data_IF_474679089306
#
_entry.id   IF_474679089306
#
_cell.length_a   1.000
_cell.length_b   1.000
_cell.length_c   1.000
_cell.angle_alpha   90.00
_cell.angle_beta   90.00
_cell.angle_gamma   90.00
#
_symmetry.space_group_name_H-M   'P 1'
#
loop_
_entity.id
_entity.type
_entity.pdbx_description
1 polymer ?
#
# COMPACT_ATOMS: atom_id res chain seq x y z
N UNK A 1 -19.97 -27.58 27.42
CA UNK A 1 -19.24 -26.88 26.48
C UNK A 1 -17.88 -27.54 26.38
N UNK A 2 -17.78 -27.43 24.88
CA UNK A 2 -16.00 -27.66 24.49
C UNK A 2 -14.78 -26.82 24.41
N UNK A 3 -14.00 -26.69 25.36
CA UNK A 3 -12.79 -25.86 25.34
C UNK A 3 -12.40 -25.44 24.07
N UNK A 4 -13.16 -26.33 22.58
CA UNK A 4 -12.90 -25.91 21.49
C UNK A 4 -13.76 -24.55 21.25
N UNK A 5 -14.89 -24.52 21.69
CA UNK A 5 -15.72 -23.11 21.70
C UNK A 5 -15.03 -21.79 22.03
N UNK A 6 -13.96 -21.94 22.39
CA UNK A 6 -13.36 -20.44 23.46
C UNK A 6 -11.98 -20.13 22.58
N UNK A 7 -11.85 -20.99 21.16
CA UNK A 7 -11.04 -20.38 20.28
C UNK A 7 -11.76 -19.25 19.72
N UNK A 8 -11.51 -17.81 19.97
CA UNK A 8 -11.53 -16.79 19.44
C UNK A 8 -10.39 -16.27 18.67
N UNK A 9 -9.96 -16.71 17.42
CA UNK A 9 -8.88 -16.05 16.78
C UNK A 9 -7.94 -17.04 16.97
N UNK A 10 -7.68 -18.08 15.93
CA UNK A 10 -5.92 -18.10 15.03
C UNK A 10 -6.66 -19.14 13.87
N UNK A 11 -7.70 -18.73 12.90
CA UNK A 11 -7.44 -19.80 11.80
C UNK A 11 -6.15 -19.24 11.13
N UNK A 12 -5.47 -19.34 11.07
CA UNK A 12 -4.33 -19.17 10.19
C UNK A 12 -4.23 -18.78 8.75
N UNK A 13 -4.96 -17.98 8.28
CA UNK A 13 -5.66 -18.42 7.14
C UNK A 13 -6.54 -17.30 6.61
N UNK A 14 -6.87 -16.82 7.65
CA UNK A 14 -8.02 -15.49 7.37
C UNK A 14 -7.31 -14.28 7.56
N UNK A 15 -7.34 -12.98 6.72
CA UNK A 15 -7.17 -12.08 6.16
C UNK A 15 -8.08 -11.32 7.25
N UNK A 16 -7.19 -10.15 8.03
CA UNK A 16 -7.64 -9.21 9.10
C UNK A 16 -9.28 -8.74 8.53
N UNK A 17 -9.64 -8.49 10.09
CA UNK A 17 -11.44 -8.50 9.39
C UNK A 17 -11.94 -6.81 8.84
N UNK A 18 -10.71 -5.99 8.57
CA UNK A 18 -10.40 -5.33 8.09
C UNK A 18 -10.26 -4.94 6.50
N UNK A 19 -10.33 -3.84 5.85
CA UNK A 19 -9.76 -3.47 4.34
C UNK A 19 -8.50 -3.03 4.69
N UNK A 20 -7.57 -4.18 4.99
CA UNK A 20 -6.12 -3.74 4.62
C UNK A 20 -5.40 -3.11 3.59
N UNK A 21 -5.88 -3.11 2.45
CA UNK A 21 -5.64 -2.08 0.71
C UNK A 21 -5.84 -0.36 1.30
N UNK A 22 -6.72 -0.50 2.08
CA UNK A 22 -7.54 1.05 2.33
C UNK A 22 -6.37 1.50 3.47
N UNK A 23 -6.36 0.73 4.26
CA UNK A 23 -5.43 0.81 5.69
C UNK A 23 -4.02 1.32 5.12
N UNK A 24 -3.62 0.43 4.26
CA UNK A 24 -2.29 0.84 3.56
C UNK A 24 -1.91 1.83 2.88
N UNK A 25 -2.98 2.48 2.09
CA UNK A 25 -2.82 3.94 1.61
C UNK A 25 -2.80 4.62 2.26
N UNK A 26 -3.89 4.68 3.94
CA UNK A 26 -3.46 5.39 4.91
C UNK A 26 -2.30 5.59 5.36
N UNK A 27 -1.73 4.05 6.10
CA UNK A 27 -0.08 4.24 6.41
C UNK A 27 0.76 5.22 5.08
N UNK A 28 0.65 4.84 4.31
CA UNK A 28 1.71 5.40 3.23
C UNK A 28 1.87 6.65 3.31
N UNK A 29 0.43 7.81 3.42
CA UNK A 29 0.35 8.96 3.91
C UNK A 29 0.95 9.77 4.98
N UNK A 30 0.21 8.62 5.97
CA UNK A 30 0.38 9.38 6.81
C UNK A 30 1.90 8.93 7.97
N UNK A 31 2.53 7.89 7.90
CA UNK A 31 3.52 7.67 8.56
C UNK A 31 4.58 8.67 8.24
N UNK A 32 5.02 9.96 9.07
CA UNK A 32 5.74 10.89 8.35
C UNK A 32 7.16 10.32 7.80
N UNK A 33 7.35 9.31 8.33
CA UNK A 33 9.01 8.54 8.41
C UNK A 33 8.85 7.92 6.45
N UNK A 34 7.60 7.17 6.17
CA UNK A 34 7.47 6.32 5.08
C UNK A 34 6.97 7.82 3.88
N UNK A 35 6.22 8.62 4.74
CA UNK A 35 5.55 10.28 3.40
C UNK A 35 7.03 10.93 3.20
N UNK A 36 7.84 11.08 3.82
CA UNK A 36 8.87 11.48 3.88
C UNK A 36 10.19 10.74 3.03
N UNK A 37 10.40 9.47 2.88
CA UNK A 37 11.46 9.02 2.73
C UNK A 37 10.68 8.38 1.09
N UNK A 38 9.82 7.93 1.12
CA UNK A 38 8.91 6.40 -0.15
C UNK A 38 8.46 7.44 -0.85
N UNK A 39 6.68 8.14 -0.21
CA UNK A 39 5.79 8.70 -0.76
C UNK A 39 5.79 9.56 -1.36
N UNK A 40 6.33 10.95 -1.02
CA UNK A 40 6.67 11.88 -1.45
C UNK A 40 7.76 11.55 -2.95
N UNK A 41 8.87 11.29 -2.81
CA UNK A 41 9.87 10.87 -3.51
C UNK A 41 9.23 10.50 -5.38
N UNK A 42 8.15 9.01 -4.63
CA UNK A 42 7.55 8.35 -5.38
C UNK A 42 6.53 9.50 -6.26
N UNK A 43 5.71 10.18 -5.84
CA UNK A 43 4.76 11.27 -6.22
C UNK A 43 5.57 12.13 -7.20
N UNK A 44 6.79 12.63 -6.96
CA UNK A 44 7.91 13.58 -8.14
C UNK A 44 8.07 12.72 -9.03
N UNK A 45 8.37 11.60 -8.90
CA UNK A 45 8.41 10.52 -9.84
C UNK A 45 7.66 10.15 -10.56
N UNK A 46 6.43 10.23 -10.77
CA UNK A 46 5.26 9.61 -11.09
C UNK A 46 4.61 10.77 -12.23
N UNK A 47 4.57 12.44 -11.68
CA UNK A 47 4.22 13.52 -11.62
C UNK A 47 5.64 13.61 -13.24
N UNK A 48 6.54 13.24 -13.21
CA UNK A 48 7.70 13.49 -14.50
C UNK A 48 7.24 12.87 -15.42
N UNK A 49 6.54 11.19 -15.32
CA UNK A 49 6.30 10.10 -15.86
C UNK A 49 4.85 10.93 -16.31
N UNK A 50 4.00 10.90 -15.45
CA UNK A 50 2.75 11.83 -16.07
C UNK A 50 2.92 13.27 -17.41
N UNK A 51 3.87 14.13 -16.99
CA UNK A 51 4.23 14.94 -18.03
C UNK A 51 4.91 14.23 -19.26
N UNK A 52 5.88 13.40 -19.15
CA UNK A 52 5.81 12.88 -20.31
C UNK A 52 5.23 11.47 -21.06
N UNK A 53 3.89 11.86 -20.55
CA UNK A 53 2.91 10.50 -21.16
C UNK A 53 3.42 9.35 -21.10
N UNK A 54 4.34 8.79 -19.96
CA UNK A 54 4.82 7.59 -20.04
C UNK A 54 3.91 6.91 -18.27
N UNK A 55 2.58 6.46 -18.58
CA UNK A 55 1.74 5.60 -17.52
C UNK A 55 2.51 4.20 -17.20
N UNK A 56 2.91 3.77 -17.69
CA UNK A 56 3.97 2.61 -17.61
C UNK A 56 4.66 2.90 -16.49
N UNK A 57 5.39 3.48 -16.53
CA UNK A 57 6.59 3.95 -15.88
C UNK A 57 6.53 4.64 -14.23
N UNK A 58 5.40 4.57 -14.20
CA UNK A 58 4.74 5.37 -13.42
C UNK A 58 4.04 4.23 -11.97
N UNK A 59 3.83 3.08 -13.27
CA UNK A 59 3.26 1.97 -12.36
C UNK A 59 4.39 1.36 -11.69
N UNK A 60 5.67 1.37 -12.46
CA UNK A 60 7.04 0.76 -12.03
C UNK A 60 7.78 1.51 -11.06
N UNK A 61 7.55 3.04 -10.46
CA UNK A 61 7.47 3.27 -9.45
C UNK A 61 6.69 2.74 -8.43
N UNK A 62 5.81 3.04 -8.51
CA UNK A 62 4.40 2.96 -7.40
C UNK A 62 4.67 1.37 -6.44
N UNK A 63 5.06 0.31 -7.87
CA UNK A 63 5.12 -1.03 -7.22
C UNK A 63 6.00 -1.43 -5.92
N UNK A 64 7.21 -0.86 -6.14
CA UNK A 64 8.35 -1.15 -5.09
C UNK A 64 8.40 -0.10 -3.74
N UNK A 65 7.75 0.89 -4.07
CA UNK A 65 6.67 1.65 -2.89
C UNK A 65 6.08 0.78 -2.18
N UNK A 66 5.08 0.44 -2.65
CA UNK A 66 4.15 -0.47 -2.24
C UNK A 66 4.73 -1.73 -1.39
N UNK A 67 5.51 -2.42 -2.07
CA UNK A 67 5.88 -3.42 -1.56
C UNK A 67 6.70 -2.90 -0.02
N UNK A 68 7.69 -2.12 -0.24
CA UNK A 68 8.22 -1.62 0.99
C UNK A 68 6.87 -0.67 2.30
N UNK A 69 5.80 -0.53 1.62
CA UNK A 69 4.84 0.02 2.45
C UNK A 69 4.05 -1.57 3.56
N UNK A 70 3.86 -2.59 2.68
CA UNK A 70 3.08 -3.68 3.00
C UNK A 70 4.34 -4.27 4.18
N UNK A 71 5.92 -4.33 3.91
CA UNK A 71 6.70 -5.19 4.95
C UNK A 71 7.14 -3.87 6.17
N UNK A 72 6.82 -2.32 5.79
CA UNK A 72 6.93 -1.27 7.20
C UNK A 72 5.57 -1.62 7.87
N UNK A 73 4.35 -2.01 7.46
CA UNK A 73 3.18 -1.91 7.87
C UNK A 73 3.19 -3.60 8.95
N UNK A 74 3.57 -4.16 8.57
CA UNK A 74 3.47 -5.98 9.00
C UNK A 74 3.83 -5.44 10.17
N UNK A 75 5.63 -5.06 9.88
CA UNK A 75 6.67 -5.37 11.08
C UNK A 75 6.01 -4.03 12.56
N UNK A 76 5.55 -2.85 11.57
CA UNK A 76 5.42 -1.76 12.82
C UNK A 76 4.02 -2.19 13.77
N UNK A 77 2.91 -3.07 12.75
CA UNK A 77 1.75 -3.50 14.20
C UNK A 77 1.93 -4.78 14.30
N UNK A 78 3.07 -5.43 14.25
CA UNK A 78 3.31 -6.94 14.82
C UNK A 78 2.13 -7.65 14.22
N UNK A 79 2.09 -7.70 13.04
CA UNK A 79 1.14 -8.23 12.55
C UNK A 79 1.56 -10.05 11.78
N UNK A 80 0.43 -11.09 12.43
CA UNK A 80 0.99 -12.38 12.08
C UNK A 80 1.05 -13.03 10.98
N UNK A 81 1.14 -12.16 10.01
CA UNK A 81 0.89 -12.34 8.50
C UNK A 81 2.02 -12.62 8.09
N UNK A 82 2.35 -13.31 6.65
CA UNK A 82 3.45 -12.80 5.26
C UNK A 82 2.84 -11.65 4.41
N UNK A 83 3.77 -11.30 4.24
CA UNK A 83 3.56 -10.09 3.28
C UNK A 83 2.29 -10.34 2.19
N UNK A 84 2.80 -11.49 1.52
CA UNK A 84 2.41 -11.83 0.01
C UNK A 84 1.03 -12.57 0.53
N UNK A 85 0.66 -12.74 1.69
CA UNK A 85 -0.80 -13.34 2.38
C UNK A 85 -1.38 -12.36 2.30
N UNK A 86 -0.89 -10.92 3.02
CA UNK A 86 -1.77 -9.99 3.60
C UNK A 86 -2.00 -9.23 2.67
N UNK A 87 -1.24 -8.71 1.43
CA UNK A 87 -1.13 -8.17 0.13
C UNK A 87 -0.79 -8.53 -0.74
N UNK A 88 -1.89 -10.13 -1.88
CA UNK A 88 -1.04 -9.96 -2.87
C UNK A 88 -0.86 -9.49 -3.73
N UNK A 89 -0.16 -10.13 -5.17
CA UNK A 89 0.28 -8.97 -5.89
C UNK A 89 -0.90 -8.24 -6.89
N UNK A 90 -1.74 -9.11 -6.68
CA UNK A 90 -2.77 -8.10 -7.72
C UNK A 90 -3.76 -6.77 -6.51
N UNK A 91 -3.95 -7.59 -5.86
CA UNK A 91 -3.78 -6.68 -4.58
C UNK A 91 -3.43 -5.10 -4.80
N UNK A 92 -1.54 -5.50 -4.66
CA UNK A 92 -0.47 -4.58 -4.73
C UNK A 92 -0.90 -3.49 -6.24
N UNK A 93 -1.22 -4.14 -7.19
CA UNK A 93 -1.72 -3.64 -8.38
C UNK A 93 -2.69 -2.66 -8.59
N UNK A 94 -3.63 -2.98 -7.88
CA UNK A 94 -4.92 -2.27 -7.07
C UNK A 94 -5.24 -0.91 -6.63
N UNK A 95 -4.08 -0.91 -5.37
CA UNK A 95 -3.03 -0.13 -5.21
C UNK A 95 -2.48 1.18 -5.72
N UNK A 96 -1.85 0.43 -6.27
CA UNK A 96 -0.77 1.33 -7.48
C UNK A 96 -2.01 1.76 -8.40
N UNK A 97 -2.75 1.29 -8.86
CA UNK A 97 -4.38 2.36 -9.72
C UNK A 97 -4.42 3.18 -8.92
N UNK A 98 -5.52 2.84 -7.30
CA UNK A 98 -6.00 3.73 -7.05
C UNK A 98 -5.24 4.99 -6.38
N UNK A 99 -3.68 4.35 -6.07
CA UNK A 99 -2.83 5.68 -5.62
C UNK A 99 -2.61 6.78 -6.99
N UNK A 100 -2.91 6.28 -8.23
CA UNK A 100 -2.37 6.86 -9.27
C UNK A 100 -3.64 7.70 -9.92
N UNK A 101 -4.61 6.79 -9.40
CA UNK A 101 -5.96 7.93 -9.63
C UNK A 101 -6.70 9.03 -8.83
N UNK A 102 -6.04 8.84 -7.70
CA UNK A 102 -6.39 9.70 -6.53
C UNK A 102 -5.72 10.87 -7.22
N UNK A 103 -3.79 10.82 -7.46
CA UNK A 103 -3.12 11.52 -7.33
C UNK A 103 -3.17 12.79 -8.72
N UNK A 104 -3.81 11.97 -10.08
CA UNK A 104 -3.74 12.35 -11.22
C UNK A 104 -3.87 13.82 -11.35
N UNK A 105 -4.97 14.50 -10.65
CA UNK A 105 -5.26 15.56 -10.76
C UNK A 105 -3.91 16.59 -9.98
N UNK A 106 -3.67 16.47 -8.70
CA UNK A 106 -2.29 17.09 -8.25
C UNK A 106 -1.06 16.62 -9.54
N UNK A 107 -0.68 16.12 -9.91
CA UNK A 107 -0.04 15.89 -10.83
C UNK A 107 -0.21 16.85 -12.15
N UNK A 108 -1.80 16.98 -12.77
CA UNK A 108 -1.76 18.29 -13.94
C UNK A 108 -1.45 19.67 -13.26
N UNK A 109 -1.26 19.63 -11.89
CA UNK A 109 -1.74 20.77 -11.16
C UNK A 109 -0.16 21.09 -10.87
N UNK A 110 0.79 20.75 -10.90
CA UNK A 110 1.89 21.02 -10.43
C UNK A 110 2.43 20.70 -9.24
N UNK A 111 2.06 20.25 -8.39
CA UNK A 111 2.37 19.79 -6.90
C UNK A 111 2.84 19.31 -6.38
N UNK A 112 4.10 18.11 -7.26
CA UNK A 112 5.11 17.68 -6.60
C UNK A 112 5.99 17.64 -7.66
#
# INVERSE_FOLDING_TARGET
MNLDDLSIGANKYDKPSYDVPTDLIVFMRDDPMFYRKEYYPTMCGCQNCYNNGDKDKSMKLLMPMIDKAVSGYTKKYDLPYEENDLVPIEERKEIAQRIYEEEVNYFKEGEY
#
